data_IF_825768021942
#
_entry.id   IF_825768021942
#
_cell.length_a   1.000
_cell.length_b   1.000
_cell.length_c   1.000
_cell.angle_alpha   90.00
_cell.angle_beta   90.00
_cell.angle_gamma   90.00
#
_symmetry.space_group_name_H-M   'P 1'
#
loop_
_entity.id
_entity.type
_entity.pdbx_description
1 polymer ?
#
# COMPACT_ATOMS: atom_id res chain seq x y z
N UNK A 1 -2.95 19.62 -15.26
CA UNK A 1 -3.42 20.48 -14.41
C UNK A 1 -3.13 21.85 -14.05
N UNK A 2 -2.34 21.70 -13.19
CA UNK A 2 -1.75 22.96 -12.84
C UNK A 2 -1.13 24.37 -12.58
N UNK A 3 -1.05 23.81 -14.09
CA UNK A 3 -0.77 24.68 -15.35
C UNK A 3 -2.00 26.20 -15.47
N UNK A 4 -2.78 25.20 -15.82
CA UNK A 4 -4.64 25.95 -15.89
C UNK A 4 -4.86 26.53 -15.12
N UNK A 5 -5.07 25.49 -13.90
CA UNK A 5 -5.48 26.17 -12.36
C UNK A 5 -4.81 27.18 -11.96
N UNK A 6 -3.37 27.77 -12.40
CA UNK A 6 -2.77 28.92 -11.82
C UNK A 6 -3.17 30.37 -12.67
N UNK A 7 -3.61 29.84 -14.27
CA UNK A 7 -3.60 30.98 -15.16
C UNK A 7 -5.52 31.49 -15.03
N UNK A 8 -6.05 30.28 -14.22
CA UNK A 8 -7.72 30.61 -13.79
C UNK A 8 -7.88 31.34 -12.31
N UNK A 9 -7.27 31.00 -11.80
CA UNK A 9 -6.90 31.60 -10.39
C UNK A 9 -6.84 33.05 -10.53
N UNK A 10 -5.35 33.71 -11.27
CA UNK A 10 -5.13 34.66 -11.72
C UNK A 10 -6.25 35.71 -12.00
N UNK A 11 -6.95 34.85 -13.21
CA UNK A 11 -7.96 35.63 -13.64
C UNK A 11 -9.04 35.64 -13.31
N UNK A 12 -9.45 34.52 -12.13
CA UNK A 12 -10.73 35.13 -11.43
C UNK A 12 -10.09 36.24 -10.19
N UNK A 13 -9.00 36.53 -9.57
CA UNK A 13 -8.65 37.23 -8.67
C UNK A 13 -8.46 39.29 -9.50
N UNK A 14 -8.33 38.60 -10.81
CA UNK A 14 -8.70 40.34 -11.44
C UNK A 14 -9.68 40.75 -12.01
N UNK A 15 -10.51 39.51 -12.67
CA UNK A 15 -11.67 40.09 -13.17
C UNK A 15 -13.27 39.58 -12.10
N UNK A 16 -13.02 39.08 -11.26
CA UNK A 16 -14.17 38.86 -10.82
C UNK A 16 -14.37 38.97 -9.27
N UNK A 17 -13.09 39.27 -8.33
CA UNK A 17 -13.25 39.54 -6.98
C UNK A 17 -12.52 41.07 -6.87
N UNK A 18 -13.19 41.27 -5.52
CA UNK A 18 -12.83 42.55 -5.08
C UNK A 18 -11.80 43.07 -4.43
N UNK A 19 -10.74 43.50 -4.23
CA UNK A 19 -9.32 43.92 -4.07
C UNK A 19 -9.23 43.61 -2.88
N UNK A 20 -8.76 42.45 -2.06
CA UNK A 20 -8.26 42.44 -0.75
C UNK A 20 -7.67 42.91 -0.43
N UNK A 21 -7.76 43.51 1.70
CA UNK A 21 -6.65 43.68 2.14
C UNK A 21 -5.17 42.49 2.30
N UNK A 22 -4.38 44.10 2.02
CA UNK A 22 -2.86 43.16 1.81
C UNK A 22 -2.16 42.62 3.90
N UNK A 23 -2.55 41.27 3.73
CA UNK A 23 -1.80 40.76 4.98
C UNK A 23 -0.32 40.42 4.84
N UNK A 24 0.37 40.66 5.36
CA UNK A 24 1.69 39.88 5.31
C UNK A 24 1.88 38.75 6.27
N UNK A 25 1.64 36.67 5.15
CA UNK A 25 2.07 35.94 6.07
C UNK A 25 3.38 35.61 5.74
N UNK A 26 3.87 34.57 6.80
CA UNK A 26 5.16 34.83 6.52
C UNK A 26 4.99 33.04 6.25
N UNK A 27 4.28 32.25 6.44
CA UNK A 27 4.25 30.69 6.37
C UNK A 27 2.87 30.66 5.98
N UNK A 28 2.65 29.56 4.94
CA UNK A 28 1.01 29.15 4.58
C UNK A 28 0.47 28.54 5.64
N UNK A 29 0.81 28.78 7.20
CA UNK A 29 0.26 28.15 8.26
C UNK A 29 -0.02 26.80 8.59
N UNK A 30 -1.50 26.57 8.77
CA UNK A 30 -1.89 25.01 8.95
C UNK A 30 -1.98 24.27 8.18
N UNK A 31 -2.07 24.73 7.05
CA UNK A 31 -1.83 23.91 5.34
C UNK A 31 -0.26 22.91 5.81
N UNK A 32 0.52 23.46 6.11
CA UNK A 32 2.29 22.80 6.71
C UNK A 32 2.11 22.01 6.86
N UNK A 33 1.02 21.71 8.53
CA UNK A 33 0.93 20.19 9.18
C UNK A 33 -0.02 19.14 8.67
N UNK A 34 -1.05 20.09 7.76
CA UNK A 34 -1.93 19.39 6.85
C UNK A 34 -1.35 18.35 6.05
N UNK A 35 0.17 19.07 5.32
CA UNK A 35 0.73 18.36 4.58
C UNK A 35 1.62 17.28 5.31
N UNK A 36 2.21 17.14 5.91
CA UNK A 36 3.20 16.67 6.70
C UNK A 36 1.87 15.22 7.19
N UNK A 37 1.04 15.57 7.82
CA UNK A 37 0.63 14.67 8.37
C UNK A 37 -0.30 13.38 6.87
N UNK A 38 -0.60 14.08 6.21
CA UNK A 38 -0.85 13.43 4.34
C UNK A 38 0.65 12.59 4.07
N UNK A 39 1.51 12.97 4.31
CA UNK A 39 2.97 12.54 3.79
C UNK A 39 2.93 11.41 4.55
N UNK A 40 3.04 11.37 5.66
CA UNK A 40 2.51 9.87 6.76
C UNK A 40 1.83 8.92 6.46
N UNK A 41 0.34 9.38 6.00
CA UNK A 41 -0.82 8.32 5.86
C UNK A 41 -0.17 7.95 4.52
N UNK A 42 0.17 8.69 3.46
CA UNK A 42 0.67 8.16 2.02
C UNK A 42 1.75 6.95 2.49
N UNK A 43 2.71 7.50 3.00
CA UNK A 43 3.73 5.82 3.39
C UNK A 43 3.00 5.00 4.07
N UNK A 44 1.84 4.90 5.02
CA UNK A 44 1.34 3.69 5.35
C UNK A 44 0.56 3.08 4.37
N UNK A 45 -0.29 4.00 4.12
CA UNK A 45 -1.06 3.26 2.29
C UNK A 45 -0.27 2.60 1.58
N UNK A 46 1.08 3.39 1.15
CA UNK A 46 1.80 2.66 -0.24
C UNK A 46 2.56 1.15 0.48
N UNK A 47 2.73 1.38 1.84
CA UNK A 47 3.22 -0.02 2.44
C UNK A 47 2.06 -0.62 2.75
N UNK A 48 1.35 -0.71 2.83
CA UNK A 48 -0.26 -1.84 3.07
C UNK A 48 -0.38 -2.06 1.30
N UNK A 49 -0.17 -1.08 0.39
CA UNK A 49 -0.82 -1.83 -0.80
C UNK A 49 0.46 -2.53 -1.32
N UNK A 50 1.73 -2.27 -1.31
CA UNK A 50 2.28 -3.56 -1.57
C UNK A 50 2.60 -4.62 -0.36
N UNK A 51 2.12 -4.92 0.86
CA UNK A 51 1.83 -5.99 1.38
C UNK A 51 0.98 -6.20 0.83
N UNK A 52 -0.53 -6.02 0.88
CA UNK A 52 -1.34 -6.94 0.55
C UNK A 52 -2.31 -6.94 -0.86
N UNK A 53 -1.83 -6.25 -1.61
CA UNK A 53 -2.92 -6.11 -2.80
C UNK A 53 -1.65 -6.94 -4.06
N UNK A 54 -0.06 -6.47 -3.26
CA UNK A 54 1.27 -7.34 -4.25
C UNK A 54 0.94 -8.80 -4.12
N UNK A 55 1.40 -9.81 -4.99
CA UNK A 55 1.77 -11.06 -4.81
C UNK A 55 3.35 -11.39 -4.65
N UNK A 56 4.27 -9.95 -4.66
CA UNK A 56 5.27 -9.64 -4.11
C UNK A 56 5.76 -10.89 -3.05
N UNK A 57 5.48 -10.59 -1.60
CA UNK A 57 5.50 -10.96 -0.29
C UNK A 57 4.88 -12.48 -0.52
N UNK A 58 4.11 -13.27 -1.02
CA UNK A 58 3.51 -14.23 -1.29
C UNK A 58 4.34 -15.80 -2.13
N UNK A 59 4.94 -14.95 -2.93
CA UNK A 59 6.13 -15.33 -4.35
C UNK A 59 7.08 -15.54 -3.36
N UNK A 60 7.57 -14.18 -2.71
CA UNK A 60 8.55 -14.22 -1.85
C UNK A 60 8.78 -15.58 -0.98
N UNK A 61 7.63 -15.83 -0.05
CA UNK A 61 7.43 -16.43 1.19
C UNK A 61 7.43 -18.42 0.09
N UNK A 62 7.12 -17.95 -0.44
CA UNK A 62 7.20 -19.81 -1.63
C UNK A 62 8.49 -19.85 -2.21
N UNK A 63 9.31 -18.72 -2.38
CA UNK A 63 10.73 -19.27 -2.95
C UNK A 63 11.47 -19.56 -1.63
N UNK A 64 11.01 -19.26 -0.57
CA UNK A 64 12.12 -19.26 0.83
C UNK A 64 11.88 -20.41 1.41
N UNK A 65 10.60 -21.15 1.30
CA UNK A 65 9.79 -22.37 2.06
C UNK A 65 9.25 -23.48 1.47
N UNK A 66 9.63 -23.11 -0.19
CA UNK A 66 9.15 -24.70 -0.90
C UNK A 66 9.86 -24.76 -2.22
N UNK A 67 10.54 -23.79 -3.06
CA UNK A 67 10.91 -24.19 -4.09
C UNK A 67 11.62 -22.78 -4.58
N UNK A 68 12.78 -22.25 -4.52
CA UNK A 68 13.30 -21.49 -5.29
C UNK A 68 13.03 -20.87 -6.73
N UNK A 69 12.44 -21.85 -7.94
CA UNK A 69 12.02 -22.14 -8.97
C UNK A 69 10.44 -21.55 -9.25
N UNK A 70 9.82 -20.83 -8.41
CA UNK A 70 8.65 -21.09 -8.20
C UNK A 70 7.95 -21.49 -9.11
N UNK A 71 8.16 -23.10 -9.42
CA UNK A 71 7.43 -24.22 -10.37
C UNK A 71 6.53 -24.52 -9.16
N UNK A 72 5.29 -24.92 -9.67
CA UNK A 72 3.80 -25.29 -9.21
C UNK A 72 3.45 -23.88 -8.11
N UNK A 73 4.10 -22.90 -8.09
CA UNK A 73 3.15 -22.19 -6.95
C UNK A 73 2.03 -21.60 -7.63
N UNK A 74 1.25 -21.35 -8.43
CA UNK A 74 -0.34 -21.38 -8.86
C UNK A 74 -1.36 -22.84 -8.62
N UNK A 75 -0.77 -23.99 -8.49
CA UNK A 75 -0.94 -24.97 -7.97
C UNK A 75 -1.31 -25.19 -6.48
N UNK A 76 -0.16 -24.45 -5.32
CA UNK A 76 -0.37 -24.36 -4.39
C UNK A 76 -1.02 -23.29 -3.71
N UNK A 77 -1.17 -22.50 -4.32
CA UNK A 77 -1.99 -21.21 -4.05
C UNK A 77 -3.44 -21.19 -4.30
N UNK A 78 -3.93 -22.16 -4.98
CA UNK A 78 -5.39 -22.89 -5.52
C UNK A 78 -5.75 -24.00 -4.96
N UNK A 79 -6.60 -23.46 -3.83
CA UNK A 79 -7.56 -24.66 -2.91
C UNK A 79 -9.04 -25.01 -3.67
N UNK A 80 -8.59 -26.82 -3.42
CA UNK A 80 -10.14 -27.01 -3.96
C UNK A 80 -11.14 -27.00 -2.93
N UNK A 81 -12.29 -26.87 -3.46
CA UNK A 81 -13.49 -26.93 -2.72
C UNK A 81 -13.59 -27.86 -1.48
N UNK A 82 -14.69 -27.97 -0.78
CA UNK A 82 -14.45 -28.71 0.19
C UNK A 82 -15.56 -30.45 -0.42
N UNK A 83 -15.34 -31.17 -0.02
CA UNK A 83 -15.46 -33.04 -0.91
C UNK A 83 -17.50 -32.55 -1.40
N UNK A 84 -18.14 -32.51 -0.43
CA UNK A 84 -19.19 -32.00 -0.55
C UNK A 84 -19.91 -31.46 -1.41
N UNK A 85 -19.54 -30.56 -1.94
CA UNK A 85 -19.65 -29.17 -3.10
C UNK A 85 -18.59 -30.08 -4.64
N UNK A 86 -17.61 -30.92 -4.67
CA UNK A 86 -17.13 -31.72 -5.67
C UNK A 86 -17.90 -32.68 -6.59
N UNK A 87 -18.73 -32.46 -6.10
CA UNK A 87 -19.99 -34.01 -6.78
C UNK A 87 -20.80 -32.90 -8.19
N UNK A 88 -21.09 -31.60 -7.80
CA UNK A 88 -21.72 -30.70 -8.18
C UNK A 88 -21.69 -29.99 -8.74
N UNK A 89 -20.03 -29.22 -8.77
CA UNK A 89 -18.99 -28.65 -9.78
C UNK A 89 -18.26 -29.17 -10.23
N UNK A 90 -17.58 -28.99 -11.68
CA UNK A 90 -16.97 -29.78 -12.11
C UNK A 90 -15.55 -28.79 -11.61
N UNK A 91 -14.64 -29.27 -11.18
CA UNK A 91 -13.52 -28.86 -10.57
C UNK A 91 -12.92 -27.74 -10.29
N UNK A 92 -13.90 -26.77 -9.91
CA UNK A 92 -13.24 -25.34 -9.27
C UNK A 92 -12.35 -25.25 -8.68
N UNK A 93 -10.79 -24.23 -8.63
CA UNK A 93 -10.30 -24.34 -7.84
C UNK A 93 -10.12 -22.83 -7.59
N UNK A 94 -10.61 -21.98 -6.02
CA UNK A 94 -10.40 -21.09 -5.67
C UNK A 94 -9.07 -19.84 -4.85
N UNK A 95 -8.77 -18.82 -5.24
CA UNK A 95 -7.63 -18.51 -4.08
C UNK A 95 -7.66 -18.39 -3.26
N UNK A 96 -7.14 -19.51 -1.95
CA UNK A 96 -7.31 -19.46 -1.21
C UNK A 96 -6.29 -20.62 -0.22
N UNK A 97 -5.53 -19.99 1.06
CA UNK A 97 -4.59 -20.57 1.75
C UNK A 97 -5.05 -21.67 2.48
N UNK A 98 -6.40 -22.65 2.54
CA UNK A 98 -7.05 -23.17 2.89
C UNK A 98 -6.46 -24.61 3.05
N UNK A 99 -6.43 -25.53 4.02
CA UNK A 99 -6.04 -27.14 3.80
C UNK A 99 -7.06 -27.89 2.93
N UNK A 100 -6.96 -29.02 3.16
CA UNK A 100 -7.83 -29.71 2.60
C UNK A 100 -8.65 -29.84 3.09
N UNK A 101 -8.58 -29.83 4.51
CA UNK A 101 -9.94 -29.94 5.57
C UNK A 101 -10.72 -28.97 5.77
N UNK A 102 -10.68 -27.91 5.10
CA UNK A 102 -11.11 -26.44 5.16
C UNK A 102 -10.73 -25.57 6.09
N UNK A 103 -9.48 -26.14 7.05
CA UNK A 103 -8.73 -25.00 8.02
C UNK A 103 -7.60 -24.14 7.46
N UNK A 104 -7.64 -23.39 8.07
CA UNK A 104 -6.64 -22.28 7.36
C UNK A 104 -5.14 -22.62 7.67
N UNK A 105 -4.33 -22.52 6.61
CA UNK A 105 -3.17 -23.27 7.03
C UNK A 105 -1.87 -22.43 7.54
N UNK A 106 -1.03 -23.29 7.88
CA UNK A 106 0.17 -22.61 8.65
C UNK A 106 0.48 -21.40 7.80
N UNK A 107 1.03 -21.98 6.44
CA UNK A 107 1.55 -21.04 5.33
C UNK A 107 0.62 -19.65 5.37
N UNK A 108 -1.11 -19.18 5.68
CA UNK A 108 -1.30 -18.19 5.90
C UNK A 108 -1.20 -17.27 7.13
N UNK A 109 -0.76 -18.11 8.00
CA UNK A 109 -0.10 -17.17 9.45
C UNK A 109 1.14 -16.45 9.05
N UNK A 110 2.25 -17.86 8.31
CA UNK A 110 3.19 -17.18 8.28
C UNK A 110 3.39 -16.06 7.23
N UNK A 111 2.76 -16.03 5.89
CA UNK A 111 2.42 -15.15 5.19
C UNK A 111 1.60 -13.82 5.95
N UNK A 112 0.96 -13.75 6.50
CA UNK A 112 0.60 -12.64 7.83
C UNK A 112 1.59 -11.65 8.24
N UNK A 113 2.61 -12.87 9.28
CA UNK A 113 3.35 -12.19 9.98
C UNK A 113 4.32 -11.67 9.18
N UNK A 114 4.85 -12.32 8.05
CA UNK A 114 5.39 -11.52 6.94
C UNK A 114 5.27 -9.67 6.32
N UNK A 115 3.71 -10.37 5.96
CA UNK A 115 3.54 -8.98 6.04
C UNK A 115 3.34 -7.84 6.98
N UNK A 116 3.14 -8.05 8.14
CA UNK A 116 3.18 -7.04 8.84
C UNK A 116 4.77 -6.90 9.25
N UNK A 117 6.02 -7.63 9.73
CA UNK A 117 7.12 -7.55 9.45
C UNK A 117 7.47 -6.51 8.29
N UNK A 118 6.92 -6.72 6.99
CA UNK A 118 7.77 -5.61 5.95
C UNK A 118 6.76 -4.52 6.29
N UNK A 119 5.73 -4.07 6.58
CA UNK A 119 5.25 -2.67 6.68
C UNK A 119 5.76 -2.05 8.19
N UNK A 120 6.59 -2.30 9.53
CA UNK A 120 6.94 -2.35 9.96
C UNK A 120 8.00 -1.66 9.56
N UNK A 121 9.12 -2.69 8.75
CA UNK A 121 10.53 -2.03 8.20
C UNK A 121 10.08 -0.83 7.48
N UNK A 122 9.12 -1.02 6.29
CA UNK A 122 9.11 0.09 5.54
C UNK A 122 9.02 1.11 5.90
N UNK A 123 7.91 1.71 7.29
CA UNK A 123 7.60 2.28 7.75
C UNK A 123 9.15 2.98 8.77
N UNK A 124 9.75 2.30 9.16
CA UNK A 124 11.10 2.14 9.69
C UNK A 124 12.03 3.32 8.88
N UNK A 125 12.47 2.60 7.41
CA UNK A 125 13.09 2.96 6.04
C UNK A 125 13.04 4.37 6.01
N UNK A 126 11.37 4.61 5.80
CA UNK A 126 10.83 5.86 5.04
C UNK A 126 11.05 6.74 6.07
N UNK A 127 10.83 6.64 7.64
CA UNK A 127 11.47 7.45 8.77
C UNK A 127 13.25 8.14 9.01
N UNK A 128 13.25 6.81 9.00
CA UNK A 128 15.16 7.03 8.33
C UNK A 128 15.56 7.68 7.64
N UNK A 129 15.25 7.63 6.12
CA UNK A 129 15.43 8.32 5.44
C UNK A 129 15.16 9.92 5.66
N UNK A 130 13.46 10.26 5.90
CA UNK A 130 13.07 11.41 6.24
C UNK A 130 13.94 12.38 7.20
N UNK A 131 14.38 11.48 7.98
CA UNK A 131 15.06 12.31 9.32
C UNK A 131 16.79 12.61 8.97
N UNK A 132 17.01 11.61 7.76
CA UNK A 132 18.65 11.90 7.05
C UNK A 132 18.23 12.80 6.08
N UNK A 133 17.45 13.28 5.46
CA UNK A 133 16.74 14.37 4.68
C UNK A 133 16.55 15.62 5.24
N UNK A 134 15.87 15.22 6.46
CA UNK A 134 15.93 16.33 7.05
C UNK A 134 17.69 17.33 7.71
N UNK A 135 18.78 16.27 7.78
CA UNK A 135 19.61 17.07 8.17
C UNK A 135 20.64 17.22 7.16
N UNK A 136 20.26 16.62 5.95
CA UNK A 136 21.31 17.40 4.38
C UNK A 136 20.89 18.74 4.28
N UNK A 137 19.82 18.92 4.67
CA UNK A 137 19.29 20.55 4.07
C UNK A 137 19.60 21.48 5.18
N UNK A 138 20.04 22.88 5.10
CA UNK A 138 20.32 23.22 5.97
C UNK A 138 19.16 23.91 6.40
#
# INVERSE_FOLDING_TARGET
HNWLEIRLSARKFVCMYQRPVAERARDIGVWMTIMDIMTQIAVISNAFQLAFTSEFLPRFLYRLTVDNTLTGYLNFTLSSPPTELIHTLNKCKYHSFHDTNGKISVFHWRLIALRLLFIVCYEHIVLVAQFGFQRIIP
#
